data_IF_175700214950
#
_entry.id   IF_175700214950
#
_cell.length_a   1.000
_cell.length_b   1.000
_cell.length_c   1.000
_cell.angle_alpha   90.00
_cell.angle_beta   90.00
_cell.angle_gamma   90.00
#
_symmetry.space_group_name_H-M   'P 1'
#
loop_
_entity.id
_entity.type
_entity.pdbx_description
1 polymer ?
#
# COMPACT_ATOMS: atom_id res chain seq x y z
N UNK A 1 7.19 4.80 -4.69
CA UNK A 1 6.64 5.63 -3.25
C UNK A 1 5.14 4.68 -2.82
N UNK A 2 5.53 5.35 -1.71
CA UNK A 2 3.86 4.91 -0.68
C UNK A 2 3.08 5.81 -0.80
N UNK A 3 1.61 5.43 -1.06
CA UNK A 3 0.67 5.81 -1.17
C UNK A 3 -0.92 5.52 0.21
N UNK A 4 -1.74 6.59 0.14
CA UNK A 4 -2.94 5.78 0.50
C UNK A 4 -3.88 6.08 -0.61
N UNK A 5 -4.44 4.83 -0.32
CA UNK A 5 -5.54 4.33 -1.69
C UNK A 5 -6.45 4.12 -1.03
N UNK A 6 -7.92 4.24 -1.90
CA UNK A 6 -8.71 2.91 -1.55
C UNK A 6 -8.93 1.64 -2.65
N UNK A 7 -9.39 0.66 -2.39
CA UNK A 7 -9.50 -0.68 -3.19
C UNK A 7 -11.20 -1.08 -2.95
N UNK A 8 -11.34 -0.93 -4.12
CA UNK A 8 -12.58 -1.90 -4.84
C UNK A 8 -12.51 -3.14 -4.93
N UNK A 9 -13.31 -3.82 -4.46
CA UNK A 9 -12.77 -5.85 -3.88
C UNK A 9 -14.22 -6.27 -3.40
N UNK A 10 -14.33 -7.35 -4.14
CA UNK A 10 -16.24 -8.05 -4.12
C UNK A 10 -17.17 -7.05 -3.53
N UNK A 11 -17.27 -5.89 -4.55
CA UNK A 11 -18.14 -5.01 -4.28
C UNK A 11 -18.05 -3.65 -3.40
N UNK A 12 -17.11 -4.35 -2.39
CA UNK A 12 -17.08 -3.04 -1.37
C UNK A 12 -15.79 -2.54 -1.27
N UNK A 13 -15.48 -1.28 -0.53
CA UNK A 13 -14.31 -0.44 -0.74
C UNK A 13 -13.91 -0.47 0.89
N UNK A 14 -12.51 -0.79 0.71
CA UNK A 14 -11.34 -0.73 1.49
C UNK A 14 -10.50 0.15 1.42
N UNK A 15 -9.90 0.89 2.64
CA UNK A 15 -8.72 1.79 2.93
C UNK A 15 -7.28 0.63 2.54
N UNK A 16 -6.63 0.92 1.97
CA UNK A 16 -5.35 0.08 1.77
C UNK A 16 -3.80 1.50 1.66
N UNK A 17 -2.69 0.70 1.81
CA UNK A 17 -1.43 1.34 1.34
C UNK A 17 -1.18 0.38 0.31
N UNK A 18 -0.53 1.44 -0.80
CA UNK A 18 0.27 0.75 -1.73
C UNK A 18 1.40 1.22 -2.01
N UNK A 19 2.54 0.41 -2.34
CA UNK A 19 3.65 0.74 -2.53
C UNK A 19 3.75 0.63 -4.72
N UNK A 20 4.10 1.56 -4.78
CA UNK A 20 4.99 1.50 -6.58
C UNK A 20 6.26 1.31 -6.38
N UNK A 21 7.25 0.71 -6.70
CA UNK A 21 8.46 0.84 -7.06
C UNK A 21 8.77 -0.08 -7.61
N UNK A 22 10.48 0.10 -7.83
CA UNK A 22 11.05 -1.13 -8.72
C UNK A 22 11.77 -1.94 -7.83
N UNK A 23 12.00 -3.47 -7.97
CA UNK A 23 12.61 -4.15 -7.41
C UNK A 23 14.07 -4.45 -8.32
N UNK A 24 15.18 -3.92 -7.92
CA UNK A 24 16.03 -3.87 -8.26
C UNK A 24 16.97 -5.42 -8.26
N UNK A 25 16.70 -6.01 -7.28
CA UNK A 25 17.37 -7.65 -6.56
C UNK A 25 16.58 -8.97 -7.25
N UNK A 26 15.60 -8.93 -8.26
CA UNK A 26 14.70 -9.81 -8.47
C UNK A 26 14.82 -10.86 -9.52
N UNK A 27 15.32 -9.58 -11.07
CA UNK A 27 15.62 -10.36 -11.88
C UNK A 27 16.13 -8.63 -12.68
N UNK A 28 17.33 -8.87 -13.80
CA UNK A 28 18.20 -7.88 -14.52
C UNK A 28 17.22 -6.85 -15.67
N UNK A 29 15.73 -6.93 -15.18
CA UNK A 29 14.66 -5.56 -15.38
C UNK A 29 14.25 -5.17 -14.20
N UNK A 30 14.50 -3.77 -14.34
CA UNK A 30 14.05 -2.40 -13.35
C UNK A 30 11.97 -2.81 -13.53
N UNK A 31 11.75 -4.19 -13.39
CA UNK A 31 10.40 -4.33 -12.90
C UNK A 31 9.47 -3.45 -12.12
N UNK A 32 8.78 -2.62 -12.58
CA UNK A 32 8.03 -1.44 -12.38
C UNK A 32 6.79 -2.56 -10.89
N UNK A 33 6.46 -2.46 -10.06
CA UNK A 33 5.49 -2.82 -9.15
C UNK A 33 4.63 -2.86 -8.51
N UNK A 34 3.24 -2.68 -8.24
CA UNK A 34 2.54 -2.40 -7.60
C UNK A 34 1.92 -3.22 -6.89
N UNK A 35 1.70 -2.85 -5.54
CA UNK A 35 1.96 -3.77 -4.23
C UNK A 35 1.02 -3.35 -3.49
N UNK A 36 -0.38 -3.86 -3.17
CA UNK A 36 -1.25 -3.09 -2.18
C UNK A 36 -1.50 -3.69 -0.93
N UNK A 37 -1.56 -3.06 0.21
CA UNK A 37 -1.98 -3.86 1.74
C UNK A 37 -3.44 -3.34 1.86
N UNK A 38 -4.06 -4.11 2.04
CA UNK A 38 -5.75 -3.89 1.92
C UNK A 38 -6.33 -3.74 3.60
N UNK A 39 -6.52 -2.81 4.05
CA UNK A 39 -6.71 -2.67 6.05
C UNK A 39 -8.00 -3.79 6.08
N UNK A 40 -7.72 -4.34 7.06
CA UNK A 40 -8.76 -4.91 7.61
C UNK A 40 -9.09 -5.66 7.08
N UNK A 41 -8.67 -6.81 6.13
CA UNK A 41 -9.03 -8.03 5.01
C UNK A 41 -8.31 -9.04 5.16
N UNK A 42 -9.24 -10.19 5.04
CA UNK A 42 -8.69 -11.40 5.42
C UNK A 42 -9.30 -12.64 4.07
N UNK A 43 -9.66 -11.78 3.40
CA UNK A 43 -10.24 -12.96 1.79
C UNK A 43 -9.20 -13.49 0.35
N UNK A 44 -9.17 -14.68 0.45
CA UNK A 44 -8.63 -14.87 -1.17
C UNK A 44 -9.46 -14.42 -2.25
N UNK A 45 -8.46 -13.48 -3.09
CA UNK A 45 -9.17 -13.03 -4.43
C UNK A 45 -7.93 -13.18 -5.45
N UNK A 46 -7.45 -13.97 -5.51
CA UNK A 46 -6.34 -14.35 -6.57
C UNK A 46 -7.51 -14.69 -7.30
N UNK A 47 -7.09 -14.21 -8.52
CA UNK A 47 -7.91 -14.09 -10.26
C UNK A 47 -9.08 -13.30 -10.11
N UNK A 48 -9.08 -12.77 -9.42
CA UNK A 48 -10.11 -11.48 -9.20
C UNK A 48 -9.57 -10.05 -10.10
N UNK A 49 -10.56 -9.19 -10.45
CA UNK A 49 -9.86 -7.74 -10.85
C UNK A 49 -10.26 -6.83 -9.15
N UNK A 50 -9.75 -5.96 -9.34
CA UNK A 50 -9.78 -4.94 -8.06
C UNK A 50 -9.49 -3.94 -8.99
N UNK A 51 -10.45 -2.66 -7.75
CA UNK A 51 -10.19 -1.49 -8.81
C UNK A 51 -9.02 -0.35 -7.67
N UNK A 52 -7.99 -0.04 -7.81
CA UNK A 52 -7.23 1.16 -6.58
C UNK A 52 -7.20 2.64 -7.21
N UNK A 53 -7.83 3.27 -6.39
CA UNK A 53 -8.04 4.65 -6.40
C UNK A 53 -6.90 5.28 -5.12
N UNK A 54 -5.94 6.12 -6.20
CA UNK A 54 -5.22 6.80 -5.04
C UNK A 54 -5.20 7.87 -5.06
N UNK A 55 -5.25 7.97 -3.51
CA UNK A 55 -5.72 9.37 -2.83
C UNK A 55 -4.72 10.55 -2.13
N UNK A 56 -3.80 9.73 -1.87
CA UNK A 56 -2.76 10.62 -1.39
C UNK A 56 -1.18 10.08 -1.13
N UNK A 57 -0.12 10.75 -1.76
CA UNK A 57 1.12 10.16 -2.01
C UNK A 57 1.80 10.87 -0.61
N UNK A 58 2.51 9.55 0.60
CA UNK A 58 2.53 9.40 1.57
C UNK A 58 4.05 9.74 1.71
N UNK A 59 4.57 8.93 1.23
CA UNK A 59 6.29 9.11 0.54
C UNK A 59 7.02 8.79 -0.75
N UNK A 60 8.27 9.27 -1.01
CA UNK A 60 9.14 8.71 -2.00
C UNK A 60 9.48 7.15 -1.81
N UNK A 61 10.04 6.61 -2.92
CA UNK A 61 10.70 4.93 -2.27
C UNK A 61 12.11 5.83 -1.77
N UNK A 62 12.43 4.62 -0.86
CA UNK A 62 13.40 4.80 -0.33
C UNK A 62 14.23 3.18 -0.03
N UNK A 63 15.32 3.19 -0.21
CA UNK A 63 15.91 1.48 0.25
C UNK A 63 16.17 1.58 2.08
N UNK A 64 16.27 0.64 2.35
CA UNK A 64 16.95 0.22 3.09
C UNK A 64 17.80 -0.28 3.75
N UNK A 65 18.77 -0.28 5.12
CA UNK A 65 19.76 -0.87 5.19
C UNK A 65 19.87 -2.43 5.36
N UNK A 66 18.44 -2.92 6.22
CA UNK A 66 17.90 -3.92 6.24
C UNK A 66 16.23 -4.35 6.08
N UNK A 67 16.07 -5.52 6.33
CA UNK A 67 14.72 -6.21 6.27
C UNK A 67 14.07 -5.71 7.18
N UNK A 68 14.49 -5.41 8.84
CA UNK A 68 13.81 -5.04 9.80
C UNK A 68 13.78 -3.61 9.71
N UNK A 69 14.48 -2.50 9.05
CA UNK A 69 14.93 -1.28 8.73
C UNK A 69 13.00 -1.19 7.61
N UNK A 70 13.50 -1.52 6.54
CA UNK A 70 11.94 -1.70 5.96
C UNK A 70 10.87 -2.37 6.52
N UNK A 71 10.03 -3.35 7.33
CA UNK A 71 9.37 -3.49 7.69
C UNK A 71 9.29 -2.83 9.11
N UNK A 72 9.87 -2.01 9.91
CA UNK A 72 9.45 -0.70 10.97
C UNK A 72 8.89 0.21 10.11
N UNK A 73 9.45 0.98 8.72
CA UNK A 73 8.91 1.59 8.09
C UNK A 73 7.81 1.28 7.63
N UNK A 74 7.23 0.29 6.77
CA UNK A 74 5.81 -0.25 6.41
C UNK A 74 4.88 -0.12 7.91
N UNK A 75 5.46 -0.56 8.95
CA UNK A 75 4.46 -0.78 9.89
C UNK A 75 3.94 1.34 10.52
N UNK A 76 4.78 1.93 10.42
CA UNK A 76 4.91 3.17 10.48
C UNK A 76 3.87 4.12 9.65
N UNK A 77 4.08 3.67 8.05
CA UNK A 77 3.39 3.94 6.89
C UNK A 77 2.07 3.21 7.19
N UNK A 78 1.53 2.26 7.74
CA UNK A 78 0.49 2.07 7.88
C UNK A 78 -0.52 2.89 9.29
N UNK A 79 0.54 2.90 9.75
CA UNK A 79 -0.67 3.99 11.66
C UNK A 79 -0.51 5.21 11.20
N UNK A 80 -0.06 6.04 9.85
CA UNK A 80 -0.20 7.30 9.28
C UNK A 80 -0.97 6.85 8.55
N UNK A 81 -1.13 6.56 7.65
CA UNK A 81 -2.16 5.83 6.55
C UNK A 81 -3.74 5.97 7.35
N UNK A 82 -3.57 4.85 8.80
CA UNK A 82 -4.57 4.78 9.42
C UNK A 82 -5.52 6.27 10.72
N UNK A 83 -4.49 6.78 10.84
CA UNK A 83 -4.87 8.17 11.67
C UNK A 83 -5.20 9.03 10.56
N UNK A 84 -5.27 8.87 9.21
CA UNK A 84 -5.44 10.09 8.74
C UNK A 84 -7.07 9.38 7.78
N UNK A 85 -6.98 8.48 7.79
CA UNK A 85 -8.88 7.73 7.50
C UNK A 85 -9.65 8.55 8.69
N UNK A 86 -9.09 8.08 10.45
CA UNK A 86 -10.28 8.76 11.13
C UNK A 86 -10.55 9.45 11.39
N UNK A 87 -9.75 10.59 10.82
CA UNK A 87 -9.91 11.97 11.15
C UNK A 87 -10.95 12.58 9.75
N UNK A 88 -11.61 12.05 8.78
CA UNK A 88 -12.26 12.62 8.19
C UNK A 88 -13.79 11.84 8.58
N UNK A 89 -13.72 10.32 9.13
CA UNK A 89 -15.01 9.77 9.32
C UNK A 89 -16.34 11.07 10.35
N UNK A 90 -15.74 12.04 10.70
CA UNK A 90 -16.52 12.79 11.51
C UNK A 90 -17.08 14.13 10.50
N UNK A 91 -17.14 14.72 9.48
CA UNK A 91 -17.82 15.42 8.37
C UNK A 91 -18.77 15.10 7.51
#
# INVERSE_FOLDING_TARGET
GVYRTRVQVLGEWHDGMTNIGTRPTVSERDTLTIETYIFDFDEMIYGLDITVDFLERLREERKFGSLEELRAQLCNDAVSIAASISSRAGR
#
